data_IF_229355562085
#
_entry.id   IF_229355562085
#
_cell.length_a   1.000
_cell.length_b   1.000
_cell.length_c   1.000
_cell.angle_alpha   90.00
_cell.angle_beta   90.00
_cell.angle_gamma   90.00
#
_symmetry.space_group_name_H-M   'P 1'
#
loop_
_entity.id
_entity.type
_entity.pdbx_description
1 polymer ?
#
# COMPACT_ATOMS: atom_id res chain seq x y z
N UNK A 1 -8.57 -10.11 11.99
CA UNK A 1 -8.99 -8.88 11.46
C UNK A 1 -10.28 -8.28 10.94
N UNK A 2 -11.30 -7.45 11.39
CA UNK A 2 -12.81 -7.27 11.02
C UNK A 2 -12.06 -6.32 10.07
N UNK A 3 -13.77 -6.34 9.03
CA UNK A 3 -13.95 -5.47 8.38
C UNK A 3 -14.85 -3.83 8.45
N UNK A 4 -14.04 -2.65 8.45
CA UNK A 4 -14.83 -1.64 9.16
C UNK A 4 -15.56 -0.94 7.57
N UNK A 5 -16.78 -0.64 7.90
CA UNK A 5 -17.50 -0.11 7.04
C UNK A 5 -17.57 1.04 7.53
N UNK A 6 -17.51 2.65 6.12
CA UNK A 6 -17.54 3.61 6.55
C UNK A 6 -18.82 4.36 6.49
N UNK A 7 -19.41 5.60 7.07
CA UNK A 7 -20.67 6.14 7.07
C UNK A 7 -20.37 6.72 6.13
N UNK A 8 -21.81 6.48 4.49
CA UNK A 8 -21.91 7.18 3.95
C UNK A 8 -22.05 8.44 3.54
N UNK A 9 -20.85 9.33 4.05
CA UNK A 9 -20.93 11.28 4.24
C UNK A 9 -20.58 11.79 2.87
N UNK A 10 -19.63 11.36 2.13
CA UNK A 10 -19.11 11.37 0.67
C UNK A 10 -19.58 10.49 -0.18
N UNK A 11 -19.84 10.47 -1.66
CA UNK A 11 -20.20 9.53 -2.38
C UNK A 11 -18.71 8.44 -3.06
N UNK A 12 -18.00 8.56 -2.79
CA UNK A 12 -16.69 8.18 -2.82
C UNK A 12 -16.77 7.11 -1.42
N UNK A 13 -17.23 7.02 -0.12
CA UNK A 13 -17.25 6.35 1.04
C UNK A 13 -18.33 5.58 0.88
N UNK A 14 -19.25 5.88 0.17
CA UNK A 14 -20.40 4.29 0.08
C UNK A 14 -20.17 2.74 0.13
N UNK A 15 -18.74 2.91 -0.54
CA UNK A 15 -18.47 1.51 -0.47
C UNK A 15 -16.95 0.78 -0.50
N UNK A 16 -16.59 1.60 0.47
CA UNK A 16 -15.29 1.98 1.04
C UNK A 16 -15.57 1.37 1.81
N UNK A 17 -14.75 -0.12 1.97
CA UNK A 17 -14.31 -0.96 3.35
C UNK A 17 -12.68 -0.60 3.87
N UNK A 18 -12.44 -0.86 5.10
CA UNK A 18 -11.57 -0.90 5.27
C UNK A 18 -11.37 -1.99 6.52
N UNK A 19 -10.10 -2.66 6.36
CA UNK A 19 -9.39 -3.35 7.20
C UNK A 19 -9.59 -2.89 8.61
N UNK A 20 -10.12 -3.40 9.64
CA UNK A 20 -9.63 -2.84 11.08
C UNK A 20 -8.33 -3.40 11.23
N UNK A 21 -7.90 -2.77 12.08
CA UNK A 21 -6.37 -2.92 12.49
C UNK A 21 -6.10 -3.29 14.21
N UNK A 22 -7.28 -3.83 14.60
CA UNK A 22 -7.54 -4.33 16.09
C UNK A 22 -6.06 -5.11 16.35
N UNK A 23 -5.76 -5.82 15.62
CA UNK A 23 -4.95 -7.01 15.71
C UNK A 23 -3.22 -6.96 15.77
N UNK A 24 -3.45 -5.32 15.19
CA UNK A 24 -2.19 -5.06 14.97
C UNK A 24 -1.09 -4.38 16.37
N UNK A 25 -0.79 -4.95 16.65
CA UNK A 25 0.01 -4.45 18.26
C UNK A 25 0.98 -3.32 18.31
N UNK A 26 1.78 -2.81 17.11
CA UNK A 26 3.24 -1.70 16.59
C UNK A 26 2.96 -1.23 15.78
N UNK A 27 2.90 -0.13 15.68
CA UNK A 27 2.63 0.55 14.41
C UNK A 27 3.90 1.12 13.63
N UNK A 28 5.37 0.28 14.01
CA UNK A 28 6.61 0.93 13.67
C UNK A 28 7.20 -0.19 13.53
N UNK A 29 8.12 -0.91 12.21
CA UNK A 29 8.75 -2.05 12.29
C UNK A 29 10.19 -1.94 12.61
N UNK A 30 10.82 -3.09 13.86
CA UNK A 30 12.28 -2.82 14.12
C UNK A 30 13.14 -2.58 12.85
N UNK A 31 13.62 -1.79 12.63
CA UNK A 31 14.63 -0.98 12.28
C UNK A 31 15.67 -1.92 11.51
N UNK A 32 16.36 -3.00 12.26
CA UNK A 32 17.19 -4.16 11.71
C UNK A 32 17.00 -4.37 10.80
N UNK A 33 15.63 -5.12 10.66
CA UNK A 33 14.74 -6.04 9.87
C UNK A 33 14.89 -5.01 8.81
N UNK A 34 14.87 -3.87 8.89
CA UNK A 34 13.70 -3.03 7.21
C UNK A 34 15.00 -2.66 6.05
N UNK A 35 14.96 -2.74 5.03
CA UNK A 35 15.62 -2.37 3.96
C UNK A 35 14.95 -1.03 2.98
N UNK A 36 15.94 -0.70 2.38
CA UNK A 36 15.43 0.21 1.09
C UNK A 36 14.89 -0.28 0.48
N UNK A 37 13.34 -0.47 -0.17
CA UNK A 37 12.82 -1.32 -1.80
C UNK A 37 12.85 0.86 -2.53
N UNK A 38 13.72 -0.05 -3.63
CA UNK A 38 13.18 0.85 -5.20
C UNK A 38 12.28 0.31 -5.57
N UNK A 39 11.25 1.45 -6.23
CA UNK A 39 10.45 1.40 -7.08
C UNK A 39 10.81 0.97 -8.84
N UNK A 40 10.38 0.03 -9.59
CA UNK A 40 10.93 -0.24 -10.91
C UNK A 40 9.83 0.25 -11.89
N UNK A 41 8.50 0.47 -11.32
CA UNK A 41 7.59 1.43 -12.06
C UNK A 41 7.41 0.34 -13.63
N UNK A 42 7.26 -0.83 -13.12
CA UNK A 42 7.11 -1.50 -14.34
C UNK A 42 8.01 -1.61 -15.61
N UNK A 43 9.66 -0.94 -15.48
CA UNK A 43 10.60 -0.59 -16.64
C UNK A 43 11.39 -2.17 -16.52
N UNK A 44 11.87 -2.22 -17.63
CA UNK A 44 13.55 -3.18 -17.22
C UNK A 44 14.55 -2.44 -17.65
N UNK A 45 16.17 -3.94 -17.15
CA UNK A 45 16.59 -2.89 -17.33
C UNK A 45 17.31 -2.01 -18.12
N UNK A 46 16.34 -2.23 -19.45
CA UNK A 46 16.75 -1.38 -20.89
C UNK A 46 16.00 -0.33 -21.28
N UNK A 47 15.27 -0.06 -19.62
CA UNK A 47 14.55 1.32 -19.43
C UNK A 47 13.16 0.72 -20.29
N UNK A 48 12.65 0.14 -20.99
CA UNK A 48 10.87 -0.40 -21.42
C UNK A 48 10.11 -0.43 -20.31
N UNK A 49 9.09 -0.01 -20.65
CA UNK A 49 7.63 -0.46 -19.87
C UNK A 49 7.37 -1.89 -20.52
N UNK A 50 7.69 -2.78 -19.50
CA UNK A 50 7.31 -3.99 -19.64
C UNK A 50 5.76 -5.10 -18.92
N UNK A 51 5.63 -3.86 -18.30
CA UNK A 51 4.65 -4.17 -17.04
C UNK A 51 3.71 -2.96 -16.93
N UNK A 52 2.61 -2.64 -17.81
CA UNK A 52 1.81 -1.44 -17.66
C UNK A 52 0.85 -1.48 -16.56
N UNK A 53 0.71 -0.77 -16.20
CA UNK A 53 -0.64 0.05 -14.97
C UNK A 53 0.40 -0.01 -13.83
N UNK A 54 1.72 -0.12 -13.83
CA UNK A 54 2.74 -0.05 -12.75
C UNK A 54 3.84 1.15 -12.54
N UNK A 55 3.65 1.98 -11.33
CA UNK A 55 4.22 3.61 -11.19
C UNK A 55 3.20 4.01 -10.72
N UNK A 56 3.56 4.92 -9.92
CA UNK A 56 3.40 5.70 -8.49
C UNK A 56 3.17 5.25 -7.10
N UNK A 57 1.86 5.11 -6.16
CA UNK A 57 1.80 5.25 -5.29
C UNK A 57 3.16 5.59 -3.74
N UNK A 58 2.00 5.05 -2.74
CA UNK A 58 3.55 5.72 -1.39
C UNK A 58 4.62 4.90 -1.60
N UNK A 59 5.84 5.35 -0.77
CA UNK A 59 7.12 4.68 -0.73
C UNK A 59 6.73 3.99 0.51
N UNK A 60 7.69 2.30 0.20
CA UNK A 60 7.67 1.32 1.18
C UNK A 60 9.23 0.96 1.45
N UNK A 61 9.34 0.76 2.50
CA UNK A 61 10.63 -0.51 3.03
C UNK A 61 10.32 -1.96 2.41
N UNK A 62 10.77 -2.36 2.23
CA UNK A 62 11.49 -3.50 2.12
C UNK A 62 11.30 -4.68 3.46
#
# INVERSE_FOLDING_TARGET
MAIRKHKPTTASQRHTELPDFSDITRNRPEKSLTSKKTKKAGRNCYGRVTVRHRGGGHKQRY
#
